data_IF_859849636963
#
_entry.id   IF_859849636963
#
_cell.length_a   1.000
_cell.length_b   1.000
_cell.length_c   1.000
_cell.angle_alpha   90.00
_cell.angle_beta   90.00
_cell.angle_gamma   90.00
#
_symmetry.space_group_name_H-M   'P 1'
#
loop_
_entity.id
_entity.type
_entity.pdbx_description
1 polymer ?
#
# COMPACT_ATOMS: atom_id res chain seq x y z
N UNK A 1 -12.85 4.90 5.04
CA UNK A 1 -12.22 5.96 5.74
C UNK A 1 -12.30 6.93 5.39
N UNK A 2 -12.74 8.54 5.53
CA UNK A 2 -12.38 9.57 5.21
C UNK A 2 -11.36 10.36 5.19
N UNK A 3 -10.45 10.52 4.29
CA UNK A 3 -8.88 11.80 4.09
C UNK A 3 -9.90 12.91 4.00
N UNK A 4 -9.80 13.68 5.06
CA UNK A 4 -10.05 15.15 4.66
C UNK A 4 -8.60 15.79 5.23
N UNK A 5 -8.42 17.22 5.39
CA UNK A 5 -7.04 17.84 5.24
C UNK A 5 -6.41 17.42 6.31
N UNK A 6 -7.13 17.49 7.57
CA UNK A 6 -6.26 16.97 9.08
C UNK A 6 -5.55 16.48 8.95
N UNK A 7 -6.72 14.65 8.55
CA UNK A 7 -5.93 13.43 8.37
C UNK A 7 -4.85 13.29 7.18
N UNK A 8 -4.96 13.95 6.26
CA UNK A 8 -3.66 13.82 5.23
C UNK A 8 -2.40 14.53 5.87
N UNK A 9 -2.83 15.45 6.36
CA UNK A 9 -1.73 16.75 7.20
C UNK A 9 -0.55 15.48 8.55
N UNK A 10 -1.41 14.58 8.86
CA UNK A 10 -1.04 13.54 10.15
C UNK A 10 -0.44 12.62 9.18
N UNK A 11 -0.82 12.08 8.16
CA UNK A 11 -0.44 10.99 7.60
C UNK A 11 1.41 11.31 7.01
N UNK A 12 1.07 12.74 6.28
CA UNK A 12 2.06 12.74 5.54
C UNK A 12 3.17 12.73 6.78
N UNK A 13 3.08 13.66 7.71
CA UNK A 13 3.73 13.83 9.06
C UNK A 13 4.47 12.31 8.95
N UNK A 14 4.00 11.77 9.52
CA UNK A 14 3.51 9.89 9.92
C UNK A 14 4.96 9.38 8.66
N UNK A 15 4.29 9.57 7.28
CA UNK A 15 4.87 9.21 6.20
C UNK A 15 6.43 9.58 6.01
N UNK A 16 6.90 10.84 6.81
CA UNK A 16 7.89 11.92 6.34
C UNK A 16 9.04 11.44 7.99
N UNK A 17 8.17 10.84 8.96
CA UNK A 17 8.63 10.21 10.15
C UNK A 17 9.92 9.04 9.99
N UNK A 18 10.58 8.79 11.10
CA UNK A 18 11.48 7.52 10.76
C UNK A 18 11.30 6.24 10.32
N UNK A 19 9.81 6.16 11.40
CA UNK A 19 9.02 4.90 10.87
C UNK A 19 8.51 4.58 9.25
N UNK A 20 8.07 5.72 8.85
CA UNK A 20 7.56 5.78 7.51
C UNK A 20 8.94 5.70 6.25
N UNK A 21 9.87 6.16 7.14
CA UNK A 21 11.26 5.70 5.43
C UNK A 21 11.45 4.86 5.93
N UNK A 22 11.79 4.35 6.69
CA UNK A 22 12.30 2.73 7.21
C UNK A 22 11.55 1.59 6.67
N UNK A 23 10.51 2.07 6.69
CA UNK A 23 9.17 1.05 6.28
C UNK A 23 9.29 1.17 4.63
N UNK A 24 9.66 2.05 4.16
CA UNK A 24 9.61 2.21 2.74
C UNK A 24 11.01 1.45 2.14
N UNK A 25 12.18 2.16 2.91
CA UNK A 25 13.30 1.33 2.66
C UNK A 25 13.05 -0.19 2.45
N UNK A 26 12.62 -0.70 3.84
CA UNK A 26 12.16 -1.94 3.73
C UNK A 26 11.74 -2.55 2.60
N UNK A 27 10.53 -1.64 2.35
CA UNK A 27 9.72 -2.52 1.23
C UNK A 27 10.45 -2.46 -0.62
N UNK A 28 11.08 -1.08 -0.81
CA UNK A 28 12.25 -1.13 -2.01
C UNK A 28 13.53 -2.15 -1.81
N UNK A 29 13.94 -2.24 -0.63
CA UNK A 29 14.40 -3.87 -0.85
C UNK A 29 14.22 -4.87 -0.92
N UNK A 30 13.16 -5.79 -0.47
CA UNK A 30 12.33 -6.24 -0.36
C UNK A 30 11.82 -6.50 -2.17
N UNK A 31 11.17 -5.43 -2.78
CA UNK A 31 10.75 -5.88 -4.23
C UNK A 31 12.11 -6.17 -5.05
N UNK A 32 13.01 -5.67 -4.54
CA UNK A 32 14.49 -5.67 -5.65
C UNK A 32 14.34 -5.30 -6.84
N UNK A 33 13.87 -4.09 -6.76
CA UNK A 33 13.64 -3.32 -8.10
C UNK A 33 14.35 -3.54 -9.11
N UNK A 34 14.34 -3.95 -10.23
CA UNK A 34 15.12 -3.73 -11.47
C UNK A 34 14.98 -2.32 -12.82
N UNK A 35 15.73 -2.03 -13.54
CA UNK A 35 15.49 -0.72 -14.68
C UNK A 35 14.25 -1.22 -14.76
N UNK A 36 13.39 -0.56 -16.05
CA UNK A 36 12.50 -0.67 -17.39
C UNK A 36 11.05 -1.80 -16.05
N UNK A 37 11.00 -2.42 -15.37
CA UNK A 37 10.08 -2.86 -14.73
C UNK A 37 8.58 -2.29 -14.35
N UNK A 38 7.67 -2.68 -14.59
CA UNK A 38 6.31 -2.08 -14.26
C UNK A 38 5.80 -2.34 -13.10
N UNK A 39 5.59 -1.36 -12.25
CA UNK A 39 4.99 -1.68 -10.71
C UNK A 39 4.35 -1.35 -10.38
N UNK A 40 3.52 -1.85 -9.38
CA UNK A 40 2.18 -1.52 -8.86
C UNK A 40 2.26 -1.06 -7.38
N UNK A 41 1.70 0.04 -6.69
CA UNK A 41 1.39 0.37 -5.71
C UNK A 41 0.27 0.34 -5.26
N UNK A 42 -0.56 -0.53 -4.70
CA UNK A 42 -1.69 -0.45 -3.98
C UNK A 42 -1.94 0.00 -2.57
N UNK A 43 -2.98 1.17 -2.61
CA UNK A 43 -3.34 1.95 -1.89
C UNK A 43 -1.86 3.10 -1.58
N UNK A 44 -1.82 3.50 -2.74
CA UNK A 44 -0.56 4.16 -2.87
C UNK A 44 -1.03 5.43 -1.90
N UNK A 45 -2.13 5.87 -1.50
CA UNK A 45 -1.78 7.22 -0.47
C UNK A 45 -1.34 8.51 -1.39
N UNK A 46 -0.88 9.32 -0.53
CA UNK A 46 -0.16 10.72 -0.95
C UNK A 46 1.34 9.98 -1.69
N UNK A 47 1.15 8.90 -2.35
CA UNK A 47 2.56 8.78 -3.01
C UNK A 47 4.00 8.56 -3.07
N UNK A 48 4.39 8.29 -1.54
CA UNK A 48 5.86 8.42 -0.81
C UNK A 48 6.59 7.09 -1.38
N UNK A 49 5.94 6.12 -1.62
CA UNK A 49 6.17 4.85 -1.86
C UNK A 49 6.13 5.05 -3.63
N UNK A 50 5.48 5.05 -4.55
CA UNK A 50 5.08 5.34 -5.90
C UNK A 50 6.31 6.46 -6.33
N UNK A 51 6.41 7.41 -5.62
CA UNK A 51 7.90 8.72 -5.76
C UNK A 51 9.47 7.42 -5.95
N UNK A 52 9.69 6.98 -4.56
CA UNK A 52 11.04 6.39 -4.75
C UNK A 52 11.02 5.18 -5.78
N UNK A 53 10.11 4.51 -5.75
CA UNK A 53 9.73 3.15 -6.85
C UNK A 53 9.74 3.64 -8.04
N UNK A 54 9.39 5.58 -8.85
CA UNK A 54 9.95 5.44 -9.66
C UNK A 54 11.30 6.05 -9.82
N UNK A 55 11.60 6.32 -8.97
CA UNK A 55 13.46 6.88 -8.96
C UNK A 55 14.30 5.66 -8.75
N UNK A 56 13.63 4.41 -9.11
CA UNK A 56 14.32 3.09 -8.86
C UNK A 56 14.08 2.22 -10.12
N UNK A 57 13.43 2.80 -10.85
CA UNK A 57 12.85 1.78 -11.64
C UNK A 57 13.06 2.23 -13.17
N UNK A 58 13.35 3.39 -12.63
CA UNK A 58 14.57 5.03 -14.12
C UNK A 58 13.39 4.67 -15.31
N UNK A 59 13.45 5.86 -16.10
CA UNK A 59 12.62 6.50 -17.13
C UNK A 59 11.73 5.39 -17.79
N UNK A 60 12.66 4.52 -18.29
CA UNK A 60 12.07 3.26 -19.39
C UNK A 60 11.55 2.74 -18.52
N UNK A 61 11.17 2.41 -17.04
CA UNK A 61 9.96 1.69 -16.16
C UNK A 61 9.16 2.32 -16.11
N UNK A 62 7.40 1.42 -15.24
CA UNK A 62 6.74 2.09 -14.85
C UNK A 62 6.10 2.11 -13.76
N UNK A 63 5.37 2.86 -13.04
CA UNK A 63 4.82 2.85 -12.01
C UNK A 63 3.43 3.20 -11.88
N UNK A 64 3.06 2.66 -11.58
CA UNK A 64 1.21 2.84 -11.42
C UNK A 64 0.73 2.74 -9.65
N UNK A 65 0.13 4.14 -9.42
CA UNK A 65 -0.65 4.33 -7.72
C UNK A 65 -1.67 3.79 -8.50
N UNK A 66 -2.06 3.27 -7.43
CA UNK A 66 -3.74 3.30 -7.18
C UNK A 66 -4.21 3.73 -5.56
N UNK A 67 -5.23 4.46 -5.95
CA UNK A 67 -5.91 4.86 -4.24
C UNK A 67 -7.61 5.21 -4.70
N UNK A 68 -8.63 4.72 -3.95
CA UNK A 68 -10.03 4.75 -4.14
C UNK A 68 -9.92 6.68 -3.81
N UNK A 69 -9.10 7.12 -2.83
CA UNK A 69 -9.32 8.61 -2.38
C UNK A 69 -8.84 9.33 -3.76
N UNK A 70 -9.57 10.33 -4.46
CA UNK A 70 -8.77 11.33 -4.89
C UNK A 70 -7.77 12.56 -4.08
N UNK A 71 -8.44 12.55 -3.22
CA UNK A 71 -7.56 13.53 -2.27
C UNK A 71 -6.47 12.93 -1.87
N UNK A 72 -6.25 11.62 -1.67
CA UNK A 72 -4.34 11.19 -2.05
C UNK A 72 -4.07 11.24 -2.56
N UNK A 73 -4.45 10.85 -4.07
CA UNK A 73 -4.08 10.83 -5.47
C UNK A 73 -3.71 12.06 -5.70
N UNK A 74 -4.34 13.84 -5.49
CA UNK A 74 -4.14 14.72 -6.09
C UNK A 74 -2.94 15.15 -4.80
N UNK A 75 -2.83 15.09 -3.98
CA UNK A 75 -1.32 14.93 -2.82
C UNK A 75 -0.47 13.99 -3.74
N UNK A 76 -0.95 12.42 -4.06
CA UNK A 76 0.35 12.00 -4.99
C UNK A 76 1.24 12.66 -6.30
N UNK A 77 -0.13 13.07 -7.03
CA UNK A 77 -0.20 13.65 -8.44
C UNK A 77 1.07 15.21 -7.83
N UNK A 78 0.92 15.71 -7.07
CA UNK A 78 1.86 16.86 -6.56
C UNK A 78 3.11 16.30 -6.18
N UNK A 79 3.27 15.06 -5.74
CA UNK A 79 4.31 14.51 -5.38
C UNK A 79 5.16 14.28 -6.33
N UNK A 80 4.88 13.59 -7.34
CA UNK A 80 5.25 12.51 -8.08
C UNK A 80 5.17 13.69 -9.73
N UNK A 81 5.08 14.82 -9.24
CA UNK A 81 4.67 15.75 -11.05
C UNK A 81 5.83 15.84 -11.80
N UNK A 82 7.10 15.75 -11.09
CA UNK A 82 8.60 15.89 -11.94
C UNK A 82 8.54 14.13 -12.71
N UNK A 83 8.33 13.09 -12.00
CA UNK A 83 8.17 11.52 -12.74
C UNK A 83 7.00 11.45 -13.81
N UNK A 84 8.05 11.41 -14.97
CA UNK A 84 6.85 11.21 -16.30
C UNK A 84 6.62 9.51 -16.53
N UNK A 85 6.84 8.79 -15.74
CA UNK A 85 7.12 6.90 -15.11
C UNK A 85 5.85 6.72 -14.80
N UNK A 86 5.12 7.67 -14.05
CA UNK A 86 3.83 7.84 -12.85
C UNK A 86 2.41 7.68 -14.02
N UNK A 87 1.70 6.71 -12.92
CA UNK A 87 0.70 6.79 -13.44
C UNK A 87 -0.44 6.55 -11.67
N UNK A 88 -1.54 7.58 -11.71
CA UNK A 88 -1.94 7.22 -11.10
C UNK A 88 -3.71 7.28 -11.38
N UNK A 89 -4.17 6.15 -10.68
CA UNK A 89 -5.62 5.49 -10.96
C UNK A 89 -6.63 5.43 -9.75
N UNK A 90 -7.70 5.96 -9.62
CA UNK A 90 -8.89 6.39 -8.61
C UNK A 90 -9.66 4.85 -8.98
N UNK A 91 -9.29 3.99 -8.20
CA UNK A 91 -9.76 2.88 -8.49
C UNK A 91 -9.59 2.02 -6.51
N UNK A 92 -10.27 0.86 -6.76
CA UNK A 92 -10.17 0.11 -5.56
C UNK A 92 -9.30 -1.17 -5.74
N UNK A 93 -8.71 -2.09 -4.62
CA UNK A 93 -8.09 -3.00 -5.20
C UNK A 93 -8.85 -4.55 -5.87
N UNK A 94 -10.11 -4.63 -5.47
CA UNK A 94 -11.35 -5.54 -6.19
C UNK A 94 -11.19 -5.09 -7.86
N UNK A 95 -11.30 -3.91 -8.39
CA UNK A 95 -11.06 -3.76 -9.38
C UNK A 95 -9.80 -2.54 -10.32
N UNK A 96 -9.24 -3.47 -10.50
CA UNK A 96 -7.74 -2.66 -10.53
C UNK A 96 -8.15 -2.44 -12.37
N UNK A 97 -7.76 -1.64 -12.85
CA UNK A 97 -7.83 -1.36 -13.94
C UNK A 97 -6.64 -0.76 -15.17
N UNK A 98 -5.86 -2.13 -15.00
CA UNK A 98 -5.14 -2.85 -15.48
C UNK A 98 -4.92 -3.81 -16.68
N UNK A 99 -4.21 -3.95 -17.59
CA UNK A 99 -4.12 -5.74 -18.57
C UNK A 99 -3.77 -6.85 -17.77
N UNK A 100 -4.31 -7.90 -18.01
CA UNK A 100 -3.81 -9.27 -16.86
C UNK A 100 -2.13 -9.19 -18.05
N UNK A 101 -1.38 -9.70 -16.54
CA UNK A 101 0.11 -10.18 -16.47
C UNK A 101 0.94 -8.56 -16.96
N UNK A 102 0.57 -7.74 -16.77
CA UNK A 102 1.34 -6.69 -16.92
C UNK A 102 2.62 -6.33 -16.03
N UNK A 103 2.04 -6.35 -14.25
CA UNK A 103 2.95 -6.34 -13.48
C UNK A 103 4.38 -7.24 -13.17
N UNK A 104 5.56 -6.49 -12.90
CA UNK A 104 6.67 -7.07 -12.44
C UNK A 104 6.98 -7.47 -11.12
N UNK A 105 6.42 -6.34 -10.58
CA UNK A 105 6.70 -5.93 -9.11
C UNK A 105 5.21 -5.61 -8.73
N UNK A 106 4.75 -5.79 -7.20
CA UNK A 106 3.54 -5.03 -6.67
C UNK A 106 3.42 -4.97 -5.43
N UNK A 107 2.94 -4.03 -4.90
CA UNK A 107 3.24 -4.10 -3.57
C UNK A 107 1.85 -3.19 -2.93
N UNK A 108 1.45 -3.69 -1.42
CA UNK A 108 0.84 -2.86 -0.58
C UNK A 108 0.93 -2.82 0.91
N UNK A 109 0.54 -1.73 1.29
CA UNK A 109 1.32 -1.10 2.18
C UNK A 109 0.19 -0.91 3.12
N UNK A 110 -0.48 -1.55 4.48
CA UNK A 110 -1.54 -0.85 5.12
C UNK A 110 -2.22 -0.56 4.46
N UNK A 111 -2.98 -1.59 3.92
CA UNK A 111 -4.13 -1.42 2.79
C UNK A 111 -4.91 -2.40 2.81
N UNK A 112 -4.47 -4.02 2.39
CA UNK A 112 -5.20 -4.97 2.12
C UNK A 112 -6.22 -5.21 3.73
N UNK A 113 -5.54 -4.94 4.92
CA UNK A 113 -6.13 -5.13 6.00
C UNK A 113 -7.63 -4.49 6.37
N UNK A 114 -7.81 -3.30 5.30
CA UNK A 114 -9.25 -2.58 5.51
C UNK A 114 -10.02 -2.50 4.67
N UNK A 115 -9.82 -4.08 3.49
CA UNK A 115 -10.79 -4.63 2.62
C UNK A 115 -11.39 -5.34 3.41
N UNK A 116 -12.32 -5.02 2.91
CA UNK A 116 -13.29 -6.41 3.66
C UNK A 116 -13.90 -7.62 3.02
N UNK A 117 -13.62 -8.24 1.25
CA UNK A 117 -13.37 -9.02 0.69
C UNK A 117 -11.85 -8.53 -0.29
N UNK A 118 -11.24 -9.10 0.96
CA UNK A 118 -9.82 -9.48 0.36
C UNK A 118 -9.47 -10.63 -0.53
N UNK A 119 -10.49 -11.44 -0.63
CA UNK A 119 -10.43 -12.68 -1.81
C UNK A 119 -10.44 -12.19 -2.80
N UNK A 120 -11.33 -11.14 -3.47
CA UNK A 120 -11.81 -11.12 -4.61
C UNK A 120 -10.41 -9.64 -5.37
N UNK A 121 -10.04 -8.71 -4.00
CA UNK A 121 -8.63 -7.90 -4.55
C UNK A 121 -7.42 -9.04 -4.26
N UNK A 122 -7.04 -9.96 -3.84
CA UNK A 122 -6.04 -11.35 -4.31
C UNK A 122 -6.18 -11.85 -5.74
N UNK A 123 -7.09 -12.06 -6.13
CA UNK A 123 -7.43 -12.09 -7.43
C UNK A 123 -7.38 -11.21 -8.19
N UNK A 124 -7.24 -10.22 -8.59
CA UNK A 124 -7.05 -9.03 -8.93
C UNK A 124 -5.77 -8.88 -8.79
N UNK A 125 -4.91 -9.04 -8.01
CA UNK A 125 -3.54 -8.93 -7.78
C UNK A 125 -2.67 -10.37 -8.48
N UNK A 126 -3.53 -11.64 -8.20
CA UNK A 126 -2.98 -12.40 -9.51
C UNK A 126 -3.20 -12.33 -10.48
N UNK A 127 -4.55 -11.64 -11.45
CA UNK A 127 -4.78 -11.25 -12.72
C UNK A 127 -3.63 -10.43 -13.44
N UNK A 128 -3.31 -9.27 -12.55
CA UNK A 128 -2.71 -7.95 -13.03
C UNK A 128 -1.20 -8.91 -13.10
N UNK A 129 -0.84 -9.87 -11.99
CA UNK A 129 0.97 -10.47 -11.95
C UNK A 129 1.13 -11.21 -13.50
N UNK A 130 2.32 -11.05 -13.49
CA UNK A 130 3.17 -11.49 -14.59
C UNK A 130 3.78 -12.85 -14.00
N UNK A 131 4.14 -13.66 -14.87
CA UNK A 131 4.99 -15.02 -14.30
C UNK A 131 6.01 -14.67 -13.61
N UNK A 132 6.61 -14.92 -12.31
CA UNK A 132 7.69 -14.44 -11.60
C UNK A 132 7.34 -13.23 -11.12
N UNK A 133 6.55 -12.93 -11.16
CA UNK A 133 6.02 -11.44 -10.69
C UNK A 133 6.29 -11.63 -8.47
N UNK A 134 6.63 -10.16 -8.14
CA UNK A 134 6.98 -10.12 -7.08
C UNK A 134 5.80 -9.66 -6.13
N UNK A 135 5.14 -10.01 -5.16
CA UNK A 135 4.14 -9.25 -4.46
C UNK A 135 4.96 -9.06 -2.99
N UNK A 136 4.63 -8.23 -2.71
CA UNK A 136 5.29 -7.56 -0.79
C UNK A 136 4.05 -6.99 -0.59
N UNK A 137 3.75 -7.28 0.34
CA UNK A 137 2.69 -6.83 1.44
C UNK A 137 3.15 -6.44 2.78
N UNK A 138 3.03 -5.08 3.45
CA UNK A 138 3.10 -4.90 4.35
C UNK A 138 1.71 -4.20 5.19
N UNK A 139 1.57 -4.98 6.56
CA UNK A 139 0.15 -4.81 7.31
C UNK A 139 1.15 -4.64 8.78
N UNK A 140 -0.13 -4.67 9.71
CA UNK A 140 -0.18 -4.44 10.69
C UNK A 140 -0.77 -5.98 11.59
N UNK A 141 -0.02 -6.34 12.97
CA UNK A 141 -0.70 -7.20 13.74
C UNK A 141 -1.62 -6.34 14.40
N UNK A 142 -2.60 -6.01 14.17
CA UNK A 142 -3.67 -5.28 15.07
C UNK A 142 -3.82 -5.29 15.93
N UNK A 143 -4.05 -7.23 16.27
CA UNK A 143 -4.68 -7.64 17.67
C UNK A 143 -3.21 -7.56 19.16
N UNK A 144 -2.16 -7.48 18.31
CA UNK A 144 -0.99 -7.23 19.34
C UNK A 144 -0.43 -5.60 18.80
N UNK A 145 -0.81 -4.91 18.49
CA UNK A 145 0.08 -3.62 18.16
C UNK A 145 -0.85 -2.89 19.39
N UNK A 146 0.59 -2.09 19.90
CA UNK A 146 0.22 -1.54 21.45
C UNK A 146 0.92 -0.03 21.24
N UNK A 147 0.77 0.72 21.71
CA UNK A 147 1.35 2.02 22.12
C UNK A 147 2.19 2.28 23.45
N UNK A 148 3.95 2.30 23.50
CA UNK A 148 4.13 2.63 24.73
C UNK A 148 4.28 3.91 25.33
N UNK A 149 3.58 3.74 26.11
CA UNK A 149 3.31 5.32 26.87
C UNK A 149 2.34 5.26 27.73
N UNK A 150 0.73 5.50 26.71
CA UNK A 150 -0.65 5.39 27.65
C UNK A 150 -0.36 4.50 29.04
N UNK A 151 -1.69 4.27 29.59
CA UNK A 151 -2.21 3.52 30.67
C UNK A 151 -2.80 1.90 29.73
N UNK A 152 -2.86 1.43 30.10
CA UNK A 152 -3.90 -0.03 29.79
C UNK A 152 -4.87 0.47 28.88
N UNK A 153 -6.07 1.37 29.74
CA UNK A 153 -7.07 1.63 29.53
C UNK A 153 -7.10 2.64 28.30
N UNK A 154 -6.02 3.76 28.41
CA UNK A 154 -6.28 4.11 27.14
C UNK A 154 -5.69 3.03 25.59
N UNK A 155 -5.18 2.29 25.82
CA UNK A 155 -4.66 1.54 25.22
C UNK A 155 -5.65 0.62 24.22
N UNK A 156 -6.48 0.34 25.32
CA UNK A 156 -7.52 -0.53 25.24
C UNK A 156 -8.67 -0.03 24.32
N UNK A 157 -8.41 1.48 24.66
CA UNK A 157 -9.81 2.30 23.87
C UNK A 157 -9.38 2.50 22.32
N UNK A 158 -8.32 2.75 22.10
CA UNK A 158 -7.30 2.87 20.89
C UNK A 158 -7.79 1.89 19.74
N UNK A 159 -7.19 0.53 20.99
CA UNK A 159 -7.19 -0.62 20.35
C UNK A 159 -8.54 -1.22 19.71
N UNK A 160 -9.80 -1.03 20.36
CA UNK A 160 -10.91 -1.26 19.69
C UNK A 160 -11.34 -0.18 18.91
N UNK A 161 -11.25 0.85 18.97
CA UNK A 161 -11.53 1.87 17.53
C UNK A 161 -10.80 1.63 16.44
N UNK A 162 -9.49 0.95 16.62
CA UNK A 162 -8.92 0.21 15.19
C UNK A 162 -9.76 -0.90 15.10
N UNK A 163 -10.13 -1.75 16.04
CA UNK A 163 -10.71 -2.89 15.40
C UNK A 163 -12.23 -2.41 14.51
N UNK A 164 -12.57 -1.62 14.88
CA UNK A 164 -14.03 -1.07 13.85
C UNK A 164 -13.12 -0.94 12.23
N UNK A 165 -12.44 -0.32 12.34
CA UNK A 165 -11.89 -0.16 10.36
C UNK A 165 -10.77 -0.96 10.44
N UNK A 166 -10.86 -2.11 10.45
CA UNK A 166 -9.84 -3.06 10.13
C UNK A 166 -10.39 -4.06 9.95
N UNK A 167 -10.91 -4.97 8.83
CA UNK A 167 -11.50 -6.23 8.68
C UNK A 167 -10.65 -7.63 8.89
N UNK A 168 -9.06 -7.34 8.40
CA UNK A 168 -7.98 -8.43 8.58
C UNK A 168 -6.62 -8.21 9.36
N UNK A 169 -7.57 -8.06 10.87
CA UNK A 169 -6.55 -7.61 12.10
C UNK A 169 -4.78 -8.52 12.36
N UNK A 170 -5.18 -9.78 11.65
CA UNK A 170 -4.03 -10.85 11.65
C UNK A 170 -3.67 -11.06 10.12
N UNK A 171 -3.52 -10.08 9.22
CA UNK A 171 -3.39 -10.67 7.76
C UNK A 171 -2.37 -10.80 7.29
N UNK A 172 -1.19 -10.20 8.46
CA UNK A 172 0.12 -10.75 8.00
C UNK A 172 0.49 -12.26 8.19
N UNK A 173 -0.51 -13.12 9.37
CA UNK A 173 -0.51 -14.55 10.09
C UNK A 173 -0.79 -15.35 8.36
N UNK A 174 -2.11 -14.66 8.32
CA UNK A 174 -3.30 -15.65 7.56
C UNK A 174 -3.05 -14.92 5.85
N UNK A 175 -2.49 -14.19 5.18
CA UNK A 175 -2.15 -13.72 4.01
C UNK A 175 -1.74 -15.17 3.18
N UNK A 176 -0.48 -15.58 3.65
CA UNK A 176 0.20 -16.73 2.98
C UNK A 176 -0.39 -17.70 2.91
N UNK A 177 -1.83 -18.37 3.38
CA UNK A 177 -2.65 -19.37 3.47
C UNK A 177 -3.74 -18.93 2.22
N UNK A 178 -3.95 -17.69 2.36
CA UNK A 178 -5.00 -16.97 1.13
C UNK A 178 -4.48 -17.16 -0.30
N UNK A 179 -2.83 -16.93 -0.05
CA UNK A 179 -2.35 -16.73 -1.45
C UNK A 179 -1.91 -18.06 -2.01
N UNK A 180 -1.60 -18.99 -1.04
CA UNK A 180 -1.39 -20.64 -1.74
C UNK A 180 -2.90 -21.36 -2.68
N UNK A 181 -4.27 -20.53 -2.40
CA UNK A 181 -5.44 -21.21 -2.50
C UNK A 181 -5.34 -20.69 -4.14
N UNK A 182 -4.73 -19.28 -4.90
CA UNK A 182 -4.60 -18.59 -5.54
C UNK A 182 -3.97 -19.64 -6.83
#
# INVERSE_FOLDING_TARGET
>A
MKFDNETSIIQQKIANGYAGVSRRLAIVNALNLETNETVIDIGCGGGHLVEEISLSVGEQGKVIGIDPSQDQLDVASDKCKDQNNVELICTTADDIKIEDSSCDKITATQTLEYIEDIDTSLKEIKRISKTNSKFVNVSILWDYFRFYGPEKEINDLIHEAFRAHCFHQMLPLDLNGKLKKL
#
